data_IF_364064158282
#
_entry.id   IF_364064158282
#
_cell.length_a   1.000
_cell.length_b   1.000
_cell.length_c   1.000
_cell.angle_alpha   90.00
_cell.angle_beta   90.00
_cell.angle_gamma   90.00
#
_symmetry.space_group_name_H-M   'P 1'
#
loop_
_entity.id
_entity.type
_entity.pdbx_description
1 polymer ?
#
# COMPACT_ATOMS: atom_id res chain seq x y z
N UNK A 1 11.15 6.94 -3.29
CA UNK A 1 10.29 6.03 -4.31
C UNK A 1 11.20 5.37 -5.20
N UNK A 2 11.21 4.28 -5.03
CA UNK A 2 12.36 3.50 -5.61
C UNK A 2 12.54 3.09 -7.10
N UNK A 3 10.94 3.32 -7.46
CA UNK A 3 10.77 3.00 -9.10
C UNK A 3 9.84 4.07 -9.91
N UNK A 4 10.27 4.70 -10.78
CA UNK A 4 9.50 5.56 -11.62
C UNK A 4 8.84 5.20 -11.82
N UNK A 5 8.20 4.61 -12.12
CA UNK A 5 6.77 4.30 -12.97
C UNK A 5 5.77 3.20 -12.26
N UNK A 6 6.32 3.25 -10.60
CA UNK A 6 5.25 3.25 -9.92
C UNK A 6 4.32 4.07 -9.11
N UNK A 7 3.48 3.59 -8.21
CA UNK A 7 2.52 4.80 -7.64
C UNK A 7 3.47 5.61 -6.53
N UNK A 8 2.60 6.92 -6.90
CA UNK A 8 2.87 7.92 -6.10
C UNK A 8 2.85 7.45 -4.74
N UNK A 9 3.85 7.86 -3.48
CA UNK A 9 3.56 7.22 -2.07
C UNK A 9 2.46 8.53 -1.57
N UNK A 10 2.84 9.79 -1.90
CA UNK A 10 1.51 10.73 -1.75
C UNK A 10 -0.44 10.26 -2.00
N UNK A 11 -0.51 9.84 -3.43
CA UNK A 11 -1.05 9.72 -4.03
C UNK A 11 -2.18 7.94 -3.46
N UNK A 12 -0.90 7.05 -2.63
CA UNK A 12 -1.20 5.74 -1.91
C UNK A 12 -1.84 6.19 -0.92
N UNK A 13 -1.50 7.40 -0.24
CA UNK A 13 -0.96 7.95 1.39
C UNK A 13 -2.96 8.12 1.42
N UNK A 14 -3.08 9.03 0.01
CA UNK A 14 -4.21 9.69 0.13
C UNK A 14 -5.74 8.51 0.32
N UNK A 15 -5.16 7.52 -0.85
CA UNK A 15 -6.02 6.49 -0.90
C UNK A 15 -6.33 5.54 0.48
N UNK A 16 -4.85 5.43 0.97
CA UNK A 16 -5.36 4.49 2.33
C UNK A 16 -6.12 4.95 3.17
N UNK A 17 -5.91 6.39 3.43
CA UNK A 17 -6.81 7.32 4.31
C UNK A 17 -8.01 7.20 3.84
N UNK A 18 -8.42 7.05 2.80
CA UNK A 18 -9.93 7.32 2.45
C UNK A 18 -10.72 5.23 2.73
N UNK A 19 -9.21 4.32 2.83
CA UNK A 19 -9.40 3.11 3.26
C UNK A 19 -9.68 3.14 4.52
N UNK A 20 -9.32 3.58 5.42
CA UNK A 20 -9.01 3.55 6.58
C UNK A 20 -10.10 4.16 7.29
N UNK A 21 -10.35 5.30 7.42
CA UNK A 21 -11.25 6.25 7.94
C UNK A 21 -12.58 6.23 7.31
N UNK A 22 -12.86 6.54 6.13
CA UNK A 22 -14.19 6.20 5.49
C UNK A 22 -14.89 4.51 5.54
N UNK A 23 -14.03 3.46 4.47
CA UNK A 23 -14.39 2.43 4.31
C UNK A 23 -14.77 1.68 5.38
N UNK A 24 -13.42 2.21 6.53
CA UNK A 24 -13.25 1.17 7.89
C UNK A 24 -14.66 1.68 8.52
N UNK A 25 -15.22 2.90 8.53
CA UNK A 25 -16.37 3.37 9.06
C UNK A 25 -17.51 2.42 8.72
N UNK A 26 -17.64 2.70 7.30
CA UNK A 26 -18.58 1.93 7.00
C UNK A 26 -18.65 0.87 7.13
N UNK A 27 -18.05 0.32 7.12
CA UNK A 27 -17.82 -1.33 7.30
C UNK A 27 -17.97 -1.96 8.95
N UNK A 28 -17.68 -0.95 10.07
CA UNK A 28 -17.68 -1.14 11.22
C UNK A 28 -16.39 -2.17 11.36
N UNK A 29 -15.04 -1.89 10.67
CA UNK A 29 -14.11 -2.62 10.78
C UNK A 29 -12.59 -1.96 9.98
N UNK A 30 -11.48 -2.42 10.12
CA UNK A 30 -10.53 -2.25 9.04
C UNK A 30 -10.42 -3.17 7.90
N UNK A 31 -10.39 -2.33 6.98
CA UNK A 31 -10.67 -3.24 5.72
C UNK A 31 -9.15 -4.25 5.57
N UNK A 32 -8.65 -5.17 4.34
CA UNK A 32 -8.07 -5.44 4.23
C UNK A 32 -7.50 -4.85 3.02
N UNK A 33 -6.33 -4.41 2.26
CA UNK A 33 -5.81 -3.54 1.28
C UNK A 33 -5.61 -4.92 0.19
N UNK A 34 -6.43 -5.35 -0.77
CA UNK A 34 -5.60 -6.16 -1.76
C UNK A 34 -5.10 -5.26 -2.76
N UNK A 35 -3.89 -5.62 -3.90
CA UNK A 35 -3.06 -5.13 -4.96
C UNK A 35 -2.62 -6.06 -5.36
N UNK A 36 -3.65 -6.83 -6.78
CA UNK A 36 -3.67 -7.46 -7.77
C UNK A 36 -2.19 -7.81 -8.26
N UNK A 37 -1.67 -6.27 -8.65
CA UNK A 37 -0.75 -5.91 -9.16
C UNK A 37 0.09 -5.08 -8.77
N UNK A 38 1.05 -5.41 -7.76
CA UNK A 38 1.55 -4.35 -6.71
C UNK A 38 2.55 -4.04 -6.76
N UNK A 39 3.49 -4.78 -8.08
CA UNK A 39 4.69 -4.02 -8.70
C UNK A 39 5.90 -4.03 -7.34
N UNK A 40 6.17 -2.27 -7.18
CA UNK A 40 7.02 -2.76 -6.09
C UNK A 40 6.55 -2.45 -4.86
N UNK A 41 5.07 -2.38 -4.39
CA UNK A 41 4.48 -2.52 -3.12
C UNK A 41 4.23 -1.66 -2.97
N UNK A 42 4.38 -0.12 -3.90
CA UNK A 42 4.15 0.71 -2.78
C UNK A 42 2.95 1.14 -1.91
N UNK A 43 2.16 0.65 -2.85
CA UNK A 43 0.58 0.61 -1.93
C UNK A 43 0.42 -0.34 -0.85
N UNK A 44 0.97 -1.26 -0.58
CA UNK A 44 1.45 -2.49 0.24
C UNK A 44 1.81 -1.61 1.39
N UNK A 45 3.30 -0.73 1.41
CA UNK A 45 4.38 -0.35 2.07
C UNK A 45 3.24 0.93 2.87
N UNK A 46 2.64 1.51 2.12
CA UNK A 46 1.71 2.57 3.00
C UNK A 46 0.39 2.30 3.62
N UNK A 47 -0.22 1.20 2.86
CA UNK A 47 -1.61 0.59 3.83
C UNK A 47 -0.66 0.16 5.17
N UNK A 48 0.35 -0.53 5.35
CA UNK A 48 1.12 -1.15 6.74
C UNK A 48 1.51 -0.13 7.11
N UNK A 49 1.84 1.08 6.50
CA UNK A 49 1.76 2.43 7.30
C UNK A 49 1.13 3.21 8.03
N UNK A 50 -0.11 3.21 7.54
CA UNK A 50 -1.24 3.67 8.05
C UNK A 50 -2.38 2.41 8.90
N UNK A 51 -1.67 1.52 9.13
CA UNK A 51 -2.02 0.27 10.35
C UNK A 51 -3.13 -0.52 10.10
N UNK A 52 -3.16 -0.63 8.36
CA UNK A 52 -3.95 -1.59 7.53
C UNK A 52 -3.08 -2.77 7.39
N UNK A 53 -3.77 -4.00 7.30
CA UNK A 53 -3.37 -5.51 6.82
C UNK A 53 -3.21 -4.88 5.11
N UNK A 54 -2.37 -5.58 4.51
CA UNK A 54 -2.53 -5.91 3.10
C UNK A 54 -2.12 -6.80 2.45
N UNK A 55 -2.29 -7.19 1.40
CA UNK A 55 -2.05 -8.18 0.58
C UNK A 55 -1.66 -8.20 -0.94
N UNK A 56 -0.11 -8.49 -1.56
CA UNK A 56 -0.62 -8.25 -2.95
C UNK A 56 0.21 -9.51 -3.75
N UNK A 57 0.20 -9.26 -5.62
CA UNK A 57 0.49 -10.26 -5.95
C UNK A 57 1.00 -9.30 -7.01
N UNK A 58 2.74 -10.16 -7.50
CA UNK A 58 3.58 -9.31 -8.47
C UNK A 58 4.30 -10.77 -9.34
N UNK A 59 4.16 -10.91 -10.14
CA UNK A 59 4.26 -12.25 -11.08
C UNK A 59 5.96 -12.35 -11.40
N UNK A 60 6.67 -10.81 -11.37
CA UNK A 60 7.99 -10.96 -11.50
C UNK A 60 8.62 -11.01 -9.68
N UNK A 61 9.40 -12.32 -9.78
CA UNK A 61 9.91 -12.36 -8.67
C UNK A 61 10.73 -11.40 -7.97
N UNK A 62 11.80 -10.55 -8.43
CA UNK A 62 12.51 -9.35 -8.09
C UNK A 62 11.50 -8.21 -7.48
N UNK A 63 10.91 -8.04 -8.35
CA UNK A 63 9.52 -7.11 -7.83
C UNK A 63 9.19 -7.42 -6.27
N UNK A 64 8.66 -8.84 -6.44
CA UNK A 64 7.64 -9.06 -5.27
C UNK A 64 8.45 -9.24 -4.29
N UNK A 65 10.25 -9.53 -4.04
CA UNK A 65 10.93 -9.32 -3.05
C UNK A 65 11.17 -7.96 -2.54
N UNK A 66 11.43 -7.12 -3.56
CA UNK A 66 11.05 -5.64 -3.36
C UNK A 66 10.09 -5.35 -2.92
N UNK A 67 9.30 -4.86 -3.29
CA UNK A 67 7.85 -5.18 -2.15
C UNK A 67 7.64 -5.57 -1.01
N UNK A 68 8.31 -7.17 -0.93
CA UNK A 68 8.34 -7.33 1.04
C UNK A 68 9.16 -6.72 1.33
N UNK A 69 10.33 -5.94 0.90
CA UNK A 69 10.92 -5.12 1.63
C UNK A 69 10.53 -3.63 1.86
N UNK A 70 10.09 -3.04 1.21
CA UNK A 70 9.73 -1.75 0.76
C UNK A 70 8.53 -1.35 2.36
N UNK A 71 9.34 -0.15 2.75
CA UNK A 71 9.09 0.83 3.55
C UNK A 71 8.75 2.23 3.43
N UNK A 72 7.56 2.83 3.77
CA UNK A 72 7.84 4.42 3.54
C UNK A 72 7.58 5.14 4.89
N UNK A 73 8.38 6.43 4.91
CA UNK A 73 8.32 6.82 6.28
C UNK A 73 6.68 8.02 6.27
N UNK A 74 6.75 8.16 7.59
CA UNK A 74 5.12 8.82 8.42
C UNK A 74 5.16 10.18 7.43
N UNK A 75 6.49 10.90 6.79
CA UNK A 75 6.31 12.33 6.75
C UNK A 75 6.17 12.01 5.10
N UNK A 76 6.07 10.88 4.19
CA UNK A 76 5.68 10.93 3.50
C UNK A 76 4.04 9.94 2.58
N UNK A 77 3.44 9.57 3.62
CA UNK A 77 2.15 9.04 3.70
C UNK A 77 0.93 9.92 4.00
#
# INVERSE_FOLDING_TARGET
>A
QKWVRAMGVRAAGHAGRFARDVVGAALGRAPVVVDPFCGVGTVLAVANRLGLDAVGVEKNRKRAEDARALTVRADEV
#
